data_IF_407847408850
#
_entry.id   IF_407847408850
#
_cell.length_a   1.000
_cell.length_b   1.000
_cell.length_c   1.000
_cell.angle_alpha   90.00
_cell.angle_beta   90.00
_cell.angle_gamma   90.00
#
_symmetry.space_group_name_H-M   'P 1'
#
loop_
_entity.id
_entity.type
_entity.pdbx_description
1 polymer ?
#
# COMPACT_ATOMS: atom_id res chain seq x y z
N UNK A 1 -1.62 -66.22 -22.08
CA UNK A 1 -2.64 -64.84 -22.42
C UNK A 1 -2.20 -64.97 -24.60
N UNK A 2 -3.26 -64.37 -24.71
CA UNK A 2 -2.95 -64.73 -26.36
C UNK A 2 -2.44 -63.05 -26.41
N UNK A 3 -1.34 -63.05 -27.43
CA UNK A 3 -0.66 -61.31 -27.53
C UNK A 3 -1.11 -60.70 -27.78
N UNK A 4 -2.90 -60.34 -28.24
CA UNK A 4 -3.93 -59.43 -28.65
C UNK A 4 -4.03 -58.99 -27.98
N UNK A 5 -4.76 -59.92 -25.96
CA UNK A 5 -5.10 -59.48 -24.99
C UNK A 5 -4.44 -58.38 -24.25
N UNK A 6 -2.96 -58.46 -24.75
CA UNK A 6 -1.47 -58.21 -23.94
C UNK A 6 -1.88 -56.56 -24.70
N UNK A 7 -1.48 -56.64 -25.60
CA UNK A 7 -1.65 -55.38 -26.54
C UNK A 7 -2.62 -53.89 -25.90
N UNK A 8 -4.12 -54.89 -25.61
CA UNK A 8 -5.26 -54.65 -25.38
C UNK A 8 -4.87 -53.31 -23.99
N UNK A 9 -4.30 -54.39 -23.32
CA UNK A 9 -3.94 -53.91 -21.90
C UNK A 9 -3.17 -52.97 -21.71
N UNK A 10 -2.19 -53.06 -22.34
CA UNK A 10 -0.96 -51.55 -22.28
C UNK A 10 -1.74 -50.14 -23.07
N UNK A 11 -2.43 -50.77 -23.97
CA UNK A 11 -3.17 -49.34 -24.90
C UNK A 11 -4.27 -48.42 -23.50
N UNK A 12 -5.08 -49.83 -22.79
CA UNK A 12 -5.96 -49.27 -21.99
C UNK A 12 -5.33 -48.47 -20.76
N UNK A 13 -3.67 -48.77 -20.55
CA UNK A 13 -3.40 -48.24 -19.67
C UNK A 13 -2.42 -47.25 -20.04
N UNK A 14 -1.98 -46.76 -20.79
CA UNK A 14 -1.56 -45.58 -21.92
C UNK A 14 -2.02 -44.24 -22.77
N UNK A 15 -3.80 -44.68 -22.46
CA UNK A 15 -4.90 -43.96 -23.19
C UNK A 15 -4.42 -42.37 -22.31
N UNK A 16 -4.59 -42.57 -20.51
CA UNK A 16 -5.11 -41.77 -19.99
C UNK A 16 -3.40 -40.98 -19.21
N UNK A 17 -2.24 -41.37 -19.31
CA UNK A 17 -1.24 -40.62 -19.24
C UNK A 17 -1.29 -39.83 -20.19
N UNK A 18 -1.34 -40.57 -21.75
CA UNK A 18 -1.51 -39.61 -23.19
C UNK A 18 -2.15 -38.82 -23.54
N UNK A 19 -3.29 -38.93 -22.80
CA UNK A 19 -4.45 -38.01 -23.43
C UNK A 19 -4.29 -36.64 -22.15
N UNK A 20 -4.10 -37.02 -20.83
CA UNK A 20 -3.46 -36.07 -19.62
C UNK A 20 -2.47 -35.07 -20.68
N UNK A 21 -1.48 -35.50 -21.10
CA UNK A 21 -0.20 -35.07 -21.59
C UNK A 21 -0.81 -33.68 -22.72
N UNK A 22 -1.71 -34.62 -23.71
CA UNK A 22 -1.75 -34.06 -25.29
C UNK A 22 -2.93 -32.31 -25.13
N UNK A 23 -3.84 -33.03 -23.84
CA UNK A 23 -4.62 -31.97 -22.92
C UNK A 23 -3.67 -30.60 -22.67
N UNK A 24 -2.69 -31.05 -21.77
CA UNK A 24 -1.56 -30.19 -20.92
C UNK A 24 -1.48 -29.63 -22.31
N UNK A 25 -0.67 -30.18 -22.99
CA UNK A 25 0.33 -29.19 -24.00
C UNK A 25 -0.64 -28.50 -24.84
N UNK A 26 -2.04 -28.99 -25.54
CA UNK A 26 -2.55 -27.75 -26.09
C UNK A 26 -3.46 -27.05 -25.35
N UNK A 27 -3.37 -26.84 -23.89
CA UNK A 27 -4.76 -25.85 -22.60
C UNK A 27 -3.34 -24.98 -22.40
N UNK A 28 -2.36 -25.65 -22.62
CA UNK A 28 -0.95 -24.70 -21.54
C UNK A 28 -1.15 -23.16 -21.72
N UNK A 29 -1.01 -23.01 -23.24
CA UNK A 29 -1.00 -21.68 -23.45
C UNK A 29 -2.45 -20.63 -22.95
N UNK A 30 -3.64 -21.52 -23.80
CA UNK A 30 -4.87 -20.86 -23.31
C UNK A 30 -4.69 -20.37 -21.00
N UNK A 31 -4.33 -21.00 -20.63
CA UNK A 31 -5.04 -21.59 -19.30
C UNK A 31 -3.77 -19.86 -19.00
N UNK A 32 -2.33 -19.95 -19.54
CA UNK A 32 -1.49 -19.00 -19.16
C UNK A 32 -2.26 -17.71 -19.84
N UNK A 33 -2.38 -17.23 -20.64
CA UNK A 33 -3.20 -16.32 -21.33
C UNK A 33 -4.74 -15.88 -20.77
N UNK A 34 -5.33 -16.73 -19.83
CA UNK A 34 -5.98 -16.18 -19.51
C UNK A 34 -5.78 -15.85 -17.96
N UNK A 35 -4.74 -16.57 -17.25
CA UNK A 35 -4.02 -16.02 -16.01
C UNK A 35 -3.74 -14.73 -15.96
N UNK A 36 -2.74 -14.07 -17.14
CA UNK A 36 -2.42 -12.55 -17.49
C UNK A 36 -3.49 -11.86 -17.58
N UNK A 37 -4.72 -12.23 -18.28
CA UNK A 37 -5.98 -11.28 -18.07
C UNK A 37 -6.62 -10.89 -16.81
N UNK A 38 -6.44 -11.83 -16.10
CA UNK A 38 -6.97 -11.96 -14.53
C UNK A 38 -5.77 -11.02 -13.61
N UNK A 39 -4.76 -11.38 -13.94
CA UNK A 39 -3.47 -10.24 -13.46
C UNK A 39 -4.13 -8.97 -13.79
N UNK A 40 -4.17 -8.43 -15.28
CA UNK A 40 -4.20 -7.32 -15.59
C UNK A 40 -5.72 -6.80 -14.87
N UNK A 41 -6.71 -7.07 -15.09
CA UNK A 41 -8.12 -7.00 -14.71
C UNK A 41 -7.88 -6.45 -12.94
N UNK A 42 -7.17 -7.71 -11.70
CA UNK A 42 -7.33 -7.84 -10.66
C UNK A 42 -6.54 -6.07 -10.25
N UNK A 43 -5.11 -6.04 -11.00
CA UNK A 43 -4.33 -4.51 -11.31
C UNK A 43 -4.96 -3.41 -11.54
N UNK A 44 -6.22 -3.39 -12.04
CA UNK A 44 -6.71 -1.98 -12.20
C UNK A 44 -7.70 -2.13 -11.47
N UNK A 45 -8.21 -2.95 -10.37
CA UNK A 45 -9.30 -2.90 -9.83
C UNK A 45 -8.63 -2.06 -8.66
N UNK A 46 -7.32 -2.94 -8.28
CA UNK A 46 -6.80 -2.01 -7.38
C UNK A 46 -6.09 -0.49 -7.18
N UNK A 47 -5.97 0.26 -9.08
CA UNK A 47 -6.06 1.18 -9.44
C UNK A 47 -6.82 2.38 -9.03
N UNK A 48 -8.07 1.76 -9.07
CA UNK A 48 -9.12 2.24 -8.93
C UNK A 48 -9.34 2.57 -7.80
N UNK A 49 -9.50 1.50 -6.58
CA UNK A 49 -9.26 1.28 -5.02
C UNK A 49 -8.06 2.76 -4.46
N UNK A 50 -6.93 2.64 -4.74
CA UNK A 50 -6.50 3.28 -4.33
C UNK A 50 -7.12 5.18 -4.73
N UNK A 51 -7.16 5.27 -5.87
CA UNK A 51 -8.24 6.14 -6.53
C UNK A 51 -9.36 6.61 -5.59
N UNK A 52 -10.11 5.99 -5.49
CA UNK A 52 -11.34 5.88 -4.73
C UNK A 52 -10.92 6.13 -3.04
N UNK A 53 -9.51 5.66 -2.72
CA UNK A 53 -9.41 5.76 -0.79
C UNK A 53 -8.99 6.93 -1.08
N UNK A 54 -8.30 7.54 -2.03
CA UNK A 54 -7.56 8.89 -2.23
C UNK A 54 -8.80 10.05 -2.08
N UNK A 55 -9.44 10.08 -3.03
CA UNK A 55 -10.88 10.87 -3.63
C UNK A 55 -11.52 10.78 -1.84
N UNK A 56 -11.79 9.70 -1.17
CA UNK A 56 -12.33 9.72 0.23
C UNK A 56 -11.21 10.37 1.35
N UNK A 57 -10.48 10.40 1.45
CA UNK A 57 -9.69 10.77 2.20
C UNK A 57 -9.06 12.28 2.18
N UNK A 58 -9.14 12.86 0.58
CA UNK A 58 -8.97 14.56 0.47
C UNK A 58 -10.52 14.57 0.87
N UNK A 59 -11.23 14.34 0.82
CA UNK A 59 -12.68 14.85 1.15
C UNK A 59 -13.00 15.21 2.51
N UNK A 60 -12.39 13.92 3.19
CA UNK A 60 -12.09 13.83 4.90
C UNK A 60 -11.44 14.84 5.15
N UNK A 61 -10.32 15.28 4.48
CA UNK A 61 -8.93 15.91 5.20
C UNK A 61 -10.19 17.56 4.88
N UNK A 62 -10.30 17.66 4.17
CA UNK A 62 -10.93 19.49 3.84
C UNK A 62 -12.22 19.62 5.65
N UNK A 63 -12.66 18.39 6.10
CA UNK A 63 -13.27 18.56 7.16
C UNK A 63 -12.36 18.67 8.33
N UNK A 64 -11.49 18.35 8.66
CA UNK A 64 -10.54 17.45 9.55
C UNK A 64 -9.33 19.09 9.97
N UNK A 65 -9.91 20.06 9.02
CA UNK A 65 -8.43 21.09 9.18
C UNK A 65 -7.20 20.75 9.49
N UNK A 66 -6.76 20.21 9.17
CA UNK A 66 -5.16 19.93 8.51
C UNK A 66 -4.53 21.33 7.73
N UNK A 67 -3.18 21.56 8.53
CA UNK A 67 -2.75 22.72 7.96
C UNK A 67 -2.26 22.41 6.26
N UNK A 68 -3.05 23.68 5.55
CA UNK A 68 -2.27 23.72 4.22
C UNK A 68 -0.78 23.37 4.35
N UNK A 69 -0.33 22.47 3.05
CA UNK A 69 1.09 22.37 3.30
C UNK A 69 1.45 23.82 2.42
N UNK A 70 2.03 24.67 2.93
CA UNK A 70 2.86 25.25 1.87
C UNK A 70 3.63 25.03 0.70
N UNK A 71 3.56 25.63 -0.59
CA UNK A 71 4.46 25.20 -1.52
C UNK A 71 5.72 26.16 -1.21
N UNK A 72 6.48 25.20 -1.28
CA UNK A 72 8.22 25.40 -1.42
C UNK A 72 9.20 25.65 0.10
N UNK A 73 8.19 25.43 1.18
CA UNK A 73 9.05 25.68 2.13
C UNK A 73 9.79 24.87 2.91
N UNK A 74 9.97 23.51 2.59
CA UNK A 74 10.03 21.91 2.74
C UNK A 74 10.95 21.18 1.89
N UNK A 75 11.97 21.16 2.29
CA UNK A 75 13.32 20.86 1.28
C UNK A 75 13.30 19.06 1.05
N UNK A 76 12.13 18.71 2.45
CA UNK A 76 12.20 17.18 2.21
C UNK A 76 11.01 16.93 1.20
N UNK A 77 10.15 17.80 1.67
CA UNK A 77 8.81 17.56 0.75
C UNK A 77 9.37 17.36 -0.73
N UNK A 78 9.98 18.63 -0.97
CA UNK A 78 10.52 18.58 -2.47
C UNK A 78 11.70 17.44 -2.90
N UNK A 79 11.91 16.53 -2.03
CA UNK A 79 13.12 15.65 -2.71
C UNK A 79 11.78 14.44 -2.53
N UNK A 80 11.28 14.51 -1.77
CA UNK A 80 9.85 13.45 -2.06
C UNK A 80 9.16 13.51 -3.22
N UNK A 81 8.92 14.81 -3.78
CA UNK A 81 7.66 15.04 -4.93
C UNK A 81 8.74 14.71 -6.47
N UNK A 82 9.90 14.81 -6.16
CA UNK A 82 10.63 14.33 -7.09
C UNK A 82 10.83 12.65 -7.59
N UNK A 83 10.51 12.32 -6.65
CA UNK A 83 10.69 10.57 -6.29
C UNK A 83 9.43 10.01 -7.51
N UNK A 84 8.21 11.13 -7.32
CA UNK A 84 6.97 10.50 -8.15
C UNK A 84 7.58 9.96 -10.03
N UNK A 85 8.51 10.80 -10.39
CA UNK A 85 8.37 10.40 -11.51
C UNK A 85 9.65 9.00 -11.74
N UNK A 86 10.64 8.74 -10.65
CA UNK A 86 11.00 7.45 -10.80
C UNK A 86 10.39 6.17 -10.19
N UNK A 87 9.50 6.34 -9.10
CA UNK A 87 8.64 5.73 -8.82
C UNK A 87 8.01 6.45 -7.25
N UNK A 88 6.62 6.12 -7.85
CA UNK A 88 5.66 6.77 -7.21
C UNK A 88 5.33 5.76 -5.96
N UNK A 89 5.87 4.45 -5.73
CA UNK A 89 5.41 3.64 -4.79
C UNK A 89 6.62 4.08 -3.73
N UNK A 90 8.00 4.40 -4.05
CA UNK A 90 9.01 4.89 -3.28
C UNK A 90 8.47 6.33 -2.29
N UNK A 91 7.82 7.21 -3.21
CA UNK A 91 7.40 8.45 -2.68
C UNK A 91 6.22 8.36 -1.89
N UNK A 92 5.28 7.25 -1.94
CA UNK A 92 3.95 6.87 -1.01
C UNK A 92 5.27 6.84 0.12
N UNK A 93 5.86 5.38 0.25
CA UNK A 93 6.65 5.19 1.21
C UNK A 93 7.73 6.32 2.14
N UNK A 94 8.26 7.29 1.61
CA UNK A 94 8.82 7.86 1.85
C UNK A 94 8.45 9.32 2.86
N UNK A 95 6.83 9.43 2.10
CA UNK A 95 5.78 10.69 2.05
C UNK A 95 5.41 9.89 3.46
N UNK A 96 5.15 8.50 3.76
CA UNK A 96 4.88 8.03 4.93
C UNK A 96 5.75 7.99 5.94
N UNK A 97 6.64 7.53 5.67
CA UNK A 97 7.94 7.57 7.08
C UNK A 97 8.35 9.01 7.59
N UNK A 98 7.87 10.52 6.95
CA UNK A 98 7.97 11.45 7.38
C UNK A 98 6.70 11.43 8.28
N UNK A 99 5.45 11.09 8.53
CA UNK A 99 4.61 10.98 9.49
C UNK A 99 5.30 10.24 10.34
N UNK A 100 5.67 8.43 10.06
CA UNK A 100 6.05 8.42 11.30
C UNK A 100 7.05 8.52 12.39
N UNK A 101 7.90 9.64 11.26
CA UNK A 101 9.09 10.36 12.12
C UNK A 101 8.48 11.30 13.67
N UNK A 102 7.51 12.20 12.64
CA UNK A 102 6.83 13.12 13.05
C UNK A 102 5.53 12.75 14.86
N UNK A 103 5.43 11.42 14.08
CA UNK A 103 4.51 10.50 15.29
C UNK A 103 5.55 10.12 16.56
N UNK A 104 7.01 9.48 16.22
CA UNK A 104 7.73 9.20 16.91
C UNK A 104 8.46 10.47 17.72
N UNK A 105 8.85 11.34 16.95
CA UNK A 105 9.21 12.72 17.81
C UNK A 105 8.26 13.32 18.75
N UNK A 106 7.17 13.45 18.52
CA UNK A 106 6.13 13.84 19.20
C UNK A 106 6.14 13.18 20.48
N UNK A 107 5.86 11.74 20.71
CA UNK A 107 5.82 10.92 21.58
C UNK A 107 7.14 11.21 22.92
N UNK A 108 8.26 10.60 21.91
CA UNK A 108 9.47 11.38 22.98
C UNK A 108 9.53 12.39 23.63
N UNK A 109 8.72 13.11 22.69
CA UNK A 109 8.57 14.83 23.74
C UNK A 109 7.77 14.67 24.98
N UNK A 110 6.91 13.82 24.59
CA UNK A 110 5.73 13.44 25.57
C UNK A 110 6.34 12.43 26.95
N UNK A 111 6.96 11.60 26.85
CA UNK A 111 7.37 10.55 27.70
C UNK A 111 8.41 10.11 27.12
N UNK A 112 9.68 11.17 27.00
CA UNK A 112 11.00 10.57 26.56
C UNK A 112 11.69 9.29 27.18
N UNK A 113 11.26 8.89 28.67
CA UNK A 113 12.12 7.60 29.30
C UNK A 113 11.19 6.46 28.67
N UNK A 114 10.18 6.27 29.00
CA UNK A 114 9.01 5.52 28.14
C UNK A 114 9.44 5.29 26.45
N UNK A 115 9.16 6.17 25.64
CA UNK A 115 9.58 5.76 24.61
C UNK A 115 11.00 5.69 23.43
N UNK A 116 11.84 5.70 24.81
CA UNK A 116 13.21 5.67 24.22
C UNK A 116 13.76 4.00 23.95
N UNK A 117 12.91 3.57 24.75
CA UNK A 117 13.47 2.16 25.18
C UNK A 117 12.35 0.94 24.56
N UNK A 118 11.27 1.81 23.99
CA UNK A 118 10.11 0.74 23.69
C UNK A 118 9.61 1.00 22.09
N UNK A 119 9.93 -0.18 21.61
CA UNK A 119 10.03 -0.54 20.13
C UNK A 119 7.58 -0.27 19.89
N UNK A 120 7.71 0.70 19.65
CA UNK A 120 6.32 1.19 19.22
C UNK A 120 5.50 0.39 17.54
N UNK A 121 4.97 -0.20 17.29
CA UNK A 121 4.69 -0.68 15.97
C UNK A 121 3.58 0.45 15.54
N UNK A 122 3.80 0.53 14.13
CA UNK A 122 3.21 2.17 13.38
C UNK A 122 1.46 1.69 13.78
N UNK A 123 1.11 0.27 14.28
CA UNK A 123 -0.46 0.00 14.45
C UNK A 123 -0.75 0.98 16.05
N UNK A 124 -0.03 1.02 16.69
CA UNK A 124 0.15 1.49 18.26
C UNK A 124 0.72 2.97 18.27
N UNK A 125 1.24 3.81 16.98
CA UNK A 125 1.90 5.23 17.15
C UNK A 125 0.08 5.63 17.02
N UNK A 126 -0.73 5.28 16.10
CA UNK A 126 -1.93 6.17 16.08
C UNK A 126 -3.18 6.00 17.62
N UNK A 127 -2.44 5.22 18.21
CA UNK A 127 -3.75 5.05 19.97
C UNK A 127 -3.00 5.72 20.91
N UNK A 128 -1.56 6.13 20.48
CA UNK A 128 -0.73 6.62 21.69
C UNK A 128 -0.93 7.88 21.29
N UNK A 129 -0.76 8.17 19.96
CA UNK A 129 -0.94 9.83 19.84
C UNK A 129 -3.05 10.49 20.08
N UNK A 130 -3.34 9.58 20.20
CA UNK A 130 -4.93 10.24 20.44
C UNK A 130 -4.68 10.07 22.32
N UNK A 131 -4.23 9.19 22.54
CA UNK A 131 -3.89 9.32 24.27
C UNK A 131 -3.37 10.35 24.83
N UNK A 132 -2.18 10.51 23.86
CA UNK A 132 -1.63 12.44 24.43
C UNK A 132 -2.39 13.36 23.91
N UNK A 133 -3.47 13.02 23.25
CA UNK A 133 -4.52 14.15 22.91
C UNK A 133 -3.87 14.96 21.84
N UNK A 134 -2.85 14.75 20.97
CA UNK A 134 -2.39 15.33 20.00
C UNK A 134 -3.48 14.98 18.56
N UNK A 135 -4.00 14.00 18.38
CA UNK A 135 -4.62 13.53 17.23
C UNK A 135 -5.75 13.65 18.00
N UNK A 136 -7.22 14.11 17.41
CA UNK A 136 -8.54 13.75 17.56
C UNK A 136 -9.11 12.34 16.61
N UNK A 137 -10.28 12.25 16.72
CA UNK A 137 -10.61 11.01 16.49
C UNK A 137 -10.80 10.86 14.60
N UNK A 138 -10.87 12.31 14.42
CA UNK A 138 -10.94 12.54 13.10
C UNK A 138 -9.54 12.97 11.88
N UNK A 139 -8.42 13.23 12.51
CA UNK A 139 -6.83 12.80 11.90
C UNK A 139 -6.45 11.36 12.54
N UNK A 140 -6.89 10.96 13.49
CA UNK A 140 -6.39 9.51 13.58
C UNK A 140 -7.20 8.60 12.79
N UNK A 141 -8.43 8.89 12.44
CA UNK A 141 -8.87 8.22 10.70
C UNK A 141 -8.30 8.45 9.44
N UNK A 142 -7.82 9.61 9.34
CA UNK A 142 -6.66 10.43 8.16
C UNK A 142 -5.54 9.57 8.21
N UNK A 143 -4.91 9.39 9.74
CA UNK A 143 -3.51 8.90 9.99
C UNK A 143 -3.91 7.06 9.61
N UNK A 144 -4.81 6.45 10.09
CA UNK A 144 -5.19 5.25 9.44
C UNK A 144 -5.47 4.96 8.49
N UNK A 145 -6.01 5.72 7.67
CA UNK A 145 -6.21 5.42 5.81
C UNK A 145 -4.83 6.35 5.33
N UNK A 146 -3.72 7.03 5.59
CA UNK A 146 -2.50 7.30 5.36
C UNK A 146 -2.27 5.50 4.92
N UNK A 147 -1.92 5.08 6.73
CA UNK A 147 -1.16 3.95 6.61
C UNK A 147 -1.82 2.66 5.61
N UNK A 148 -2.76 2.91 5.34
CA UNK A 148 -3.91 1.52 4.86
C UNK A 148 -3.58 1.68 3.51
N UNK A 149 -3.18 3.18 2.65
CA UNK A 149 -2.97 3.26 1.36
C UNK A 149 -0.96 2.74 1.23
N UNK A 150 -0.62 3.36 2.12
CA UNK A 150 0.69 2.90 2.31
C UNK A 150 0.64 1.36 1.76
N UNK A 151 0.28 0.72 2.79
CA UNK A 151 0.04 -0.86 2.99
C UNK A 151 -0.27 -1.68 1.23
N UNK A 152 -0.94 -0.98 1.29
CA UNK A 152 -1.84 -1.83 -0.28
C UNK A 152 -0.36 -1.16 -1.21
N UNK A 153 0.27 -0.33 -1.04
CA UNK A 153 1.13 -0.05 -1.91
C UNK A 153 2.76 -1.07 -1.98
N UNK A 154 2.22 -1.48 -0.50
CA UNK A 154 4.03 -2.54 0.31
C UNK A 154 3.54 -3.46 -0.58
N UNK A 155 2.44 -3.88 -0.80
CA UNK A 155 1.89 -5.57 -0.99
C UNK A 155 1.47 -5.78 -2.22
N UNK A 156 1.47 -4.45 -3.46
CA UNK A 156 1.19 -4.40 -4.94
C UNK A 156 2.42 -4.00 -5.59
N UNK A 157 3.18 -4.67 -5.80
CA UNK A 157 4.94 -4.13 -6.72
C UNK A 157 4.30 -3.19 -8.31
N UNK A 158 3.13 -4.36 -8.65
CA UNK A 158 3.04 -4.59 -10.22
C UNK A 158 2.01 -3.74 -10.36
N UNK A 159 1.73 -2.67 -9.73
CA UNK A 159 0.19 -1.30 -9.58
C UNK A 159 1.19 0.09 -9.82
N UNK A 160 0.38 0.32 -10.74
CA UNK A 160 0.43 1.76 -11.02
C UNK A 160 -0.41 2.80 -10.30
N UNK A 161 0.46 3.64 -9.72
CA UNK A 161 -0.14 4.55 -8.54
C UNK A 161 -0.36 5.90 -9.62
N UNK A 162 -1.61 6.44 -9.77
CA UNK A 162 -1.45 7.52 -10.52
C UNK A 162 -1.10 8.87 -10.19
N UNK A 163 0.48 9.56 -11.00
CA UNK A 163 0.51 10.39 -10.49
C UNK A 163 0.56 11.77 -9.68
N UNK A 164 -0.87 11.88 -10.18
CA UNK A 164 -2.14 13.10 -9.16
C UNK A 164 -2.39 12.59 -7.56
N UNK A 165 -2.83 11.25 -7.73
CA UNK A 165 -3.00 10.73 -6.60
C UNK A 165 -2.18 10.23 -5.92
N UNK A 166 -0.65 10.42 -6.32
CA UNK A 166 0.19 9.96 -5.37
C UNK A 166 0.48 11.33 -4.93
N UNK A 167 0.96 12.35 -5.62
CA UNK A 167 1.30 13.93 -5.23
C UNK A 167 0.03 14.50 -3.71
N UNK A 168 -1.16 14.34 -4.24
CA UNK A 168 -2.10 14.37 -3.03
C UNK A 168 -1.91 13.46 -1.15
N UNK A 169 -1.30 12.29 -2.00
CA UNK A 169 -0.69 11.55 -1.07
C UNK A 169 0.14 12.13 -0.23
N UNK A 170 1.19 13.30 -0.73
CA UNK A 170 1.95 13.32 -0.18
C UNK A 170 2.38 14.68 0.49
N UNK A 171 1.30 15.29 -0.04
CA UNK A 171 0.75 16.51 0.43
C UNK A 171 0.13 16.10 2.01
N UNK A 172 -1.28 15.38 1.72
CA UNK A 172 -1.66 15.01 2.65
C UNK A 172 -0.50 14.20 4.40
N UNK A 173 0.51 13.67 3.50
CA UNK A 173 1.46 12.72 4.70
C UNK A 173 2.18 14.32 5.30
N UNK A 174 2.77 14.96 4.29
CA UNK A 174 3.38 16.27 5.45
C UNK A 174 2.17 17.01 6.14
N UNK A 175 1.29 17.34 5.35
CA UNK A 175 0.33 18.15 6.16
C UNK A 175 0.02 17.61 7.62
N UNK A 176 0.01 16.23 7.69
CA UNK A 176 -0.51 15.56 9.07
C UNK A 176 1.07 15.31 9.84
N UNK A 177 2.00 15.47 9.16
CA UNK A 177 3.46 15.11 9.62
C UNK A 177 3.29 16.42 10.36
N UNK A 178 3.45 17.57 9.69
CA UNK A 178 3.93 19.35 10.34
C UNK A 178 2.73 19.12 11.50
N UNK A 179 1.17 18.88 11.44
CA UNK A 179 0.38 19.35 12.53
C UNK A 179 0.59 18.18 14.04
N UNK A 180 1.39 17.27 13.50
CA UNK A 180 1.52 16.23 15.03
C UNK A 180 3.46 17.51 15.78
N UNK A 181 3.76 17.62 14.59
CA UNK A 181 5.01 18.28 14.85
C UNK A 181 4.71 19.44 15.94
N UNK A 182 3.87 20.62 15.24
CA UNK A 182 3.39 22.10 15.82
C UNK A 182 2.56 21.55 17.27
N UNK A 183 1.92 20.40 17.52
CA UNK A 183 1.21 20.20 18.79
C UNK A 183 1.71 19.63 19.77
N UNK A 184 2.93 19.02 19.24
CA UNK A 184 3.56 18.90 20.58
C UNK A 184 4.56 19.64 21.16
N UNK A 185 5.20 20.77 20.42
CA UNK A 185 5.95 22.07 21.00
C UNK A 185 5.21 22.85 21.54
N UNK A 186 3.52 22.88 21.68
CA UNK A 186 2.74 23.79 22.54
C UNK A 186 2.40 23.31 24.01
#
# INVERSE_FOLDING_TARGET
MDVLTFIVEIIKAIIWPVTIVLLFFTFKEKIANLLQYLQKLKYKDFELEFQQSMKELVNETANAKLPIPSQGEDEKKNQVLALIDLSPRSAILEAWLEVESAAAESLVGVNKVFYEHTYISPLQLSGFLVRSEILDDKKAAIFGKLRNLRNMAVHSPDIKFPINEVREYIDLAFSLSKYIRDKNYK
#
